data_IF_386019847939
#
_entry.id   IF_386019847939
#
_cell.length_a   1.000
_cell.length_b   1.000
_cell.length_c   1.000
_cell.angle_alpha   90.00
_cell.angle_beta   90.00
_cell.angle_gamma   90.00
#
_symmetry.space_group_name_H-M   'P 1'
#
loop_
_entity.id
_entity.type
_entity.pdbx_description
1 polymer ?
#
# COMPACT_ATOMS: atom_id res chain seq x y z
N UNK A 1 -9.28 -19.66 -5.43
CA UNK A 1 -9.39 -18.65 -5.97
C UNK A 1 -8.40 -18.97 -7.09
N UNK A 2 -8.03 -18.35 -8.18
CA UNK A 2 -7.10 -18.69 -9.01
C UNK A 2 -5.96 -17.69 -8.68
N UNK A 3 -4.34 -17.58 -9.07
CA UNK A 3 -3.60 -16.36 -8.74
C UNK A 3 -4.31 -15.05 -9.21
N UNK A 4 -4.75 -15.15 -10.59
CA UNK A 4 -5.49 -13.78 -10.94
C UNK A 4 -6.25 -13.47 -10.35
N UNK A 5 -7.34 -14.10 -9.48
CA UNK A 5 -8.33 -13.53 -8.74
C UNK A 5 -7.51 -12.87 -7.69
N UNK A 6 -6.74 -13.51 -7.22
CA UNK A 6 -6.15 -13.03 -5.95
C UNK A 6 -5.34 -11.73 -5.93
N UNK A 7 -4.80 -11.36 -7.19
CA UNK A 7 -4.39 -10.55 -7.44
C UNK A 7 -4.76 -9.31 -7.44
N UNK A 8 -6.03 -9.29 -8.30
CA UNK A 8 -7.15 -8.28 -8.50
C UNK A 8 -7.55 -8.00 -7.24
N UNK A 9 -8.06 -8.79 -6.61
CA UNK A 9 -8.50 -8.46 -4.93
C UNK A 9 -7.49 -7.41 -4.23
N UNK A 10 -5.93 -7.87 -4.46
CA UNK A 10 -4.67 -6.88 -3.76
C UNK A 10 -4.91 -5.69 -4.58
N UNK A 11 -4.90 -5.12 -5.52
CA UNK A 11 -5.31 -4.00 -6.49
C UNK A 11 -6.12 -3.20 -5.86
N UNK A 12 -7.43 -4.09 -6.31
CA UNK A 12 -8.40 -3.03 -5.66
C UNK A 12 -8.58 -2.63 -4.27
N UNK A 13 -8.02 -3.11 -3.15
CA UNK A 13 -8.30 -2.73 -1.89
C UNK A 13 -6.99 -1.35 -1.93
N UNK A 14 -5.82 -1.51 -2.69
CA UNK A 14 -4.91 -0.67 -2.92
C UNK A 14 -6.01 0.80 -3.38
N UNK A 15 -6.11 0.54 -4.53
CA UNK A 15 -6.37 1.70 -5.28
C UNK A 15 -8.37 1.96 -4.70
N UNK A 16 -8.63 1.52 -3.81
CA UNK A 16 -9.47 1.89 -3.14
C UNK A 16 -9.19 2.76 -1.87
N UNK A 17 -7.93 2.56 -1.63
CA UNK A 17 -7.90 3.20 0.02
C UNK A 17 -6.95 4.82 -0.42
N UNK A 18 -6.42 4.87 -1.69
CA UNK A 18 -5.51 6.07 -2.23
C UNK A 18 -4.67 6.03 -0.76
N UNK A 19 -4.01 5.95 0.55
CA UNK A 19 -2.83 6.14 1.20
C UNK A 19 -2.60 4.82 1.85
N UNK A 20 -1.63 4.46 1.52
CA UNK A 20 -0.84 3.39 2.15
C UNK A 20 0.13 4.06 2.89
N UNK A 21 0.60 3.59 4.11
CA UNK A 21 1.93 3.25 5.20
C UNK A 21 2.67 3.08 4.83
N UNK A 22 3.58 3.80 4.26
CA UNK A 22 5.05 3.45 3.89
C UNK A 22 5.83 2.91 5.08
N UNK A 23 6.40 1.75 4.82
CA UNK A 23 7.00 1.20 6.13
C UNK A 23 8.47 0.74 5.45
N UNK A 24 9.30 1.43 6.09
CA UNK A 24 10.75 1.26 6.46
C UNK A 24 11.71 1.23 6.84
N UNK A 25 13.22 0.97 6.87
CA UNK A 25 14.03 0.33 8.06
C UNK A 25 14.48 1.51 8.36
N UNK A 26 14.90 2.31 9.19
CA UNK A 26 15.63 3.25 9.75
C UNK A 26 17.36 2.82 10.07
N UNK A 27 18.32 3.87 10.27
CA UNK A 27 19.64 3.50 10.52
C UNK A 27 19.53 2.39 11.61
N UNK A 28 18.92 2.63 12.72
CA UNK A 28 19.00 1.48 13.37
C UNK A 28 18.34 0.63 13.62
N UNK A 29 18.00 0.27 12.62
CA UNK A 29 17.16 -0.92 12.14
C UNK A 29 15.64 -1.23 12.62
N UNK A 30 14.83 0.28 12.86
CA UNK A 30 13.74 0.02 13.53
C UNK A 30 12.96 -0.13 11.79
N UNK A 31 11.53 0.06 12.32
CA UNK A 31 10.97 -0.61 11.14
C UNK A 31 9.74 1.20 11.53
N UNK A 32 10.19 1.71 10.47
CA UNK A 32 9.40 3.15 10.34
C UNK A 32 8.05 3.39 9.52
N UNK A 33 6.77 3.45 9.81
CA UNK A 33 5.86 3.81 8.83
C UNK A 33 5.49 4.99 8.67
N UNK A 34 5.03 5.89 7.85
CA UNK A 34 4.32 6.73 7.52
C UNK A 34 3.22 7.11 6.69
N UNK A 35 1.98 7.61 6.40
CA UNK A 35 1.42 8.20 5.37
C UNK A 35 2.08 8.43 3.93
N UNK A 36 1.41 7.78 3.18
CA UNK A 36 2.19 8.27 1.43
C UNK A 36 1.02 8.35 0.40
N UNK A 37 0.58 8.83 -0.80
CA UNK A 37 -0.11 8.98 -1.47
C UNK A 37 -0.02 7.64 -2.63
N UNK A 38 -0.28 6.73 -3.12
CA UNK A 38 -0.18 5.44 -4.29
C UNK A 38 -0.72 6.51 -5.66
N UNK A 39 0.47 6.66 -6.40
CA UNK A 39 -0.23 7.62 -7.56
C UNK A 39 -1.13 6.49 -8.39
N UNK A 40 -0.37 5.36 -8.97
CA UNK A 40 -0.42 4.19 -9.85
C UNK A 40 0.34 2.88 -9.34
N UNK A 41 -0.86 1.99 -9.24
CA UNK A 41 -0.56 0.22 -8.86
C UNK A 41 -0.64 -0.23 -9.88
N UNK A 42 0.44 -0.95 -10.98
CA UNK A 42 0.74 -1.48 -11.85
C UNK A 42 -0.42 -3.08 -11.97
N UNK A 43 -0.33 -3.96 -13.04
CA UNK A 43 -1.82 -5.18 -12.44
C UNK A 43 -0.78 -6.13 -12.35
N UNK A 44 0.92 -6.03 -11.74
CA UNK A 44 1.45 -6.80 -10.90
C UNK A 44 1.85 -6.36 -9.48
N UNK A 45 0.98 -5.06 -8.98
CA UNK A 45 1.11 -4.83 -7.96
C UNK A 45 1.98 -3.76 -8.02
N UNK A 46 3.20 -3.37 -8.70
CA UNK A 46 3.93 -2.41 -8.68
C UNK A 46 3.37 -0.79 -8.17
N UNK A 47 4.13 -0.51 -7.58
CA UNK A 47 3.10 1.33 -6.75
C UNK A 47 4.21 2.14 -6.89
N UNK A 48 3.63 3.09 -7.21
CA UNK A 48 4.49 4.62 -7.40
C UNK A 48 3.95 5.65 -6.75
N UNK A 49 5.08 6.31 -5.38
CA UNK A 49 4.82 7.30 -4.66
C UNK A 49 5.58 8.85 -5.24
N UNK A 50 4.70 9.72 -5.13
CA UNK A 50 5.71 11.01 -5.08
C UNK A 50 6.28 11.13 -3.72
N UNK A 51 7.18 11.56 -3.30
CA UNK A 51 7.89 12.40 -2.27
C UNK A 51 8.93 13.25 -2.75
N UNK A 52 9.46 14.66 -1.63
CA UNK A 52 10.48 15.09 -1.75
C UNK A 52 11.78 13.89 -1.31
N UNK A 53 13.15 14.89 -2.08
CA UNK A 53 14.32 13.99 -1.78
C UNK A 53 15.19 14.02 -0.30
N UNK A 54 14.58 15.14 0.20
CA UNK A 54 15.28 15.52 1.77
C UNK A 54 14.25 14.40 2.58
N UNK A 55 13.39 13.83 2.25
CA UNK A 55 12.64 12.77 3.38
C UNK A 55 13.07 11.63 3.82
N UNK A 56 13.27 11.08 5.39
CA UNK A 56 13.52 10.31 5.98
C UNK A 56 13.60 9.16 4.59
N UNK A 57 12.02 8.46 4.55
CA UNK A 57 12.22 7.87 3.41
C UNK A 57 13.33 7.69 2.42
N UNK A 58 13.14 8.45 1.93
CA UNK A 58 13.99 8.64 0.84
C UNK A 58 15.59 8.22 1.43
N UNK A 59 16.15 8.78 2.25
CA UNK A 59 17.13 8.52 3.22
C UNK A 59 17.46 6.84 3.09
N UNK A 60 16.53 6.49 4.10
CA UNK A 60 16.19 4.82 4.59
C UNK A 60 16.00 3.90 3.32
N UNK A 61 15.05 3.91 1.81
CA UNK A 61 15.63 3.53 1.15
C UNK A 61 16.84 3.26 0.29
N UNK A 62 17.31 4.53 -0.02
CA UNK A 62 18.82 4.15 -0.30
C UNK A 62 19.79 3.90 0.56
N UNK A 63 19.55 3.61 1.72
CA UNK A 63 20.10 2.66 2.60
C UNK A 63 20.24 1.09 3.01
N UNK A 64 18.92 0.75 2.51
CA UNK A 64 18.49 -0.22 2.92
C UNK A 64 17.01 -0.61 1.80
N UNK A 65 16.92 -1.07 0.51
CA UNK A 65 15.81 -1.02 0.02
C UNK A 65 14.17 -1.42 0.33
N UNK A 66 14.39 -3.00 1.39
CA UNK A 66 13.47 -3.17 1.66
C UNK A 66 12.31 -2.19 2.16
N UNK A 67 11.24 -2.66 1.68
CA UNK A 67 9.58 -1.60 2.28
C UNK A 67 8.72 -2.72 2.44
N UNK A 68 7.35 -2.17 3.42
CA UNK A 68 6.24 -2.95 3.08
C UNK A 68 5.46 -1.64 3.08
N UNK A 69 4.07 -1.68 2.45
CA UNK A 69 2.81 -0.84 2.12
C UNK A 69 2.06 -1.66 2.26
N UNK A 70 0.68 -0.91 3.51
CA UNK A 70 -0.08 -1.73 4.18
C UNK A 70 -1.30 -0.42 3.56
N UNK A 71 -1.94 -1.16 3.21
CA UNK A 71 -3.49 -0.37 2.61
C UNK A 71 -4.89 -1.01 3.74
N UNK A 72 -5.89 0.09 4.02
CA UNK A 72 -7.04 -0.73 4.80
C UNK A 72 -7.84 0.37 4.72
N UNK A 73 -8.95 -0.19 4.33
CA UNK A 73 -10.15 0.34 4.14
C UNK A 73 -11.49 0.10 4.45
N UNK A 74 -12.18 0.35 5.41
CA UNK A 74 -13.40 0.05 6.01
C UNK A 74 -12.98 -1.57 6.97
N UNK A 75 -12.98 -2.43 5.80
CA UNK A 75 -13.09 -3.93 6.30
C UNK A 75 -11.87 -4.92 6.19
N UNK A 76 -11.47 -3.94 4.89
CA UNK A 76 -10.20 -4.65 3.75
C UNK A 76 -8.96 -4.42 4.12
N UNK A 77 -7.92 -4.95 4.42
CA UNK A 77 -6.78 -4.57 4.63
C UNK A 77 -5.80 -5.28 3.56
N UNK A 78 -4.86 -4.87 3.21
CA UNK A 78 -3.63 -5.72 2.70
C UNK A 78 -2.46 -4.99 3.10
N UNK A 79 -1.21 -6.01 2.70
CA UNK A 79 0.25 -5.70 3.53
C UNK A 79 1.25 -6.00 2.18
N UNK A 80 1.97 -5.16 1.47
CA UNK A 80 2.61 -5.76 0.40
C UNK A 80 4.20 -5.75 0.56
N UNK A 81 4.57 -6.70 0.97
CA UNK A 81 6.07 -7.01 0.88
C UNK A 81 6.67 -6.84 -0.16
N UNK A 82 7.89 -5.62 -0.42
CA UNK A 82 8.76 -5.27 -1.28
C UNK A 82 9.91 -4.70 -1.49
N UNK A 83 10.38 -4.36 -2.69
CA UNK A 83 11.64 -3.62 -2.40
C UNK A 83 11.96 -2.24 -3.01
N UNK A 84 12.27 -0.82 -2.44
CA UNK A 84 11.96 0.30 -3.43
C UNK A 84 13.04 0.40 -3.83
N UNK A 85 12.60 1.47 -4.94
CA UNK A 85 14.13 2.47 -5.75
C UNK A 85 13.48 4.51 -5.52
N UNK A 86 14.71 4.83 -5.17
CA UNK A 86 14.65 6.20 -5.80
C UNK A 86 14.45 6.63 -6.80
N UNK A 87 13.76 7.03 -7.85
CA UNK A 87 13.83 7.21 -9.27
C UNK A 87 14.02 9.14 -9.57
N UNK A 88 15.10 9.09 -9.95
CA UNK A 88 14.91 11.25 -10.65
C UNK A 88 14.77 11.29 -11.80
N UNK A 89 14.18 10.77 -12.56
CA UNK A 89 13.47 10.40 -13.79
C UNK A 89 12.41 11.34 -14.12
N UNK A 90 13.02 12.43 -14.42
CA UNK A 90 12.46 13.62 -15.68
C UNK A 90 11.34 13.48 -16.07
N UNK A 91 11.33 12.39 -16.93
CA UNK A 91 10.32 12.01 -17.85
C UNK A 91 9.42 11.14 -17.21
N UNK A 92 9.16 10.02 -16.20
CA UNK A 92 8.53 9.18 -15.53
C UNK A 92 7.94 10.44 -13.95
N UNK A 93 8.63 11.35 -13.68
CA UNK A 93 7.92 12.32 -12.83
C UNK A 93 6.63 12.84 -13.47
N UNK A 94 7.02 13.27 -14.72
CA UNK A 94 6.25 14.08 -15.94
C UNK A 94 4.82 13.30 -16.02
N UNK A 95 4.79 12.06 -16.70
CA UNK A 95 4.35 11.03 -16.96
C UNK A 95 3.33 10.61 -16.30
N UNK A 96 3.52 10.97 -14.78
CA UNK A 96 2.92 10.11 -13.31
C UNK A 96 2.02 11.45 -13.19
N UNK A 97 2.36 13.07 -13.04
CA UNK A 97 1.87 14.05 -12.72
C UNK A 97 0.76 14.11 -13.26
N UNK A 98 0.11 14.78 -11.92
CA UNK A 98 -1.51 14.67 -12.10
C UNK A 98 -2.25 16.07 -10.89
N UNK A 99 -3.44 16.48 -11.06
CA UNK A 99 -3.76 17.43 -10.18
C UNK A 99 -3.38 17.31 -8.47
N UNK A 100 -3.97 16.03 -8.12
CA UNK A 100 -3.47 15.64 -6.87
C UNK A 100 -2.02 16.03 -6.61
N UNK A 101 -1.14 15.39 -6.81
CA UNK A 101 0.53 15.99 -6.99
C UNK A 101 0.48 17.45 -7.17
N UNK A 102 -0.07 18.10 -7.72
CA UNK A 102 -0.02 19.93 -7.64
C UNK A 102 -0.30 20.11 -6.87
N UNK A 103 -0.82 19.70 -6.18
CA UNK A 103 -1.48 20.28 -4.85
C UNK A 103 -0.44 20.05 -3.58
N UNK A 104 0.06 19.32 -3.79
CA UNK A 104 1.70 19.07 -2.82
C UNK A 104 2.65 19.80 -3.08
N UNK A 105 2.81 19.99 -4.40
CA UNK A 105 4.43 20.39 -5.09
C UNK A 105 3.77 21.90 -5.87
N UNK A 106 3.36 22.67 -5.54
CA UNK A 106 2.91 23.81 -6.61
C UNK A 106 3.76 24.06 -7.34
N UNK A 107 4.87 24.13 -7.60
CA UNK A 107 5.98 24.68 -8.74
C UNK A 107 6.10 23.84 -9.69
N UNK A 108 5.45 22.95 -9.76
CA UNK A 108 4.99 21.59 -10.66
C UNK A 108 5.73 20.63 -10.33
N UNK A 109 5.70 19.43 -11.86
CA UNK A 109 6.63 18.61 -11.80
C UNK A 109 7.98 18.66 -11.75
N UNK A 110 8.73 19.68 -12.38
CA UNK A 110 9.70 19.96 -12.82
C UNK A 110 10.60 21.06 -11.29
N UNK A 111 10.31 20.95 -9.95
CA UNK A 111 10.52 21.13 -9.20
C UNK A 111 11.62 20.07 -8.21
N UNK A 112 13.00 20.70 -8.03
CA UNK A 112 14.63 19.39 -8.07
C UNK A 112 14.34 18.31 -7.17
N UNK A 113 13.30 19.18 -6.10
CA UNK A 113 13.35 18.21 -4.61
C UNK A 113 12.38 17.31 -5.22
N UNK A 114 11.17 16.83 -6.03
CA UNK A 114 9.97 16.27 -6.51
C UNK A 114 10.96 15.20 -6.92
N UNK A 115 10.95 13.54 -6.22
CA UNK A 115 11.15 12.42 -6.62
C UNK A 115 10.24 11.33 -6.48
N UNK A 116 10.45 10.25 -7.41
CA UNK A 116 9.62 9.09 -6.70
C UNK A 116 10.07 7.72 -6.05
N UNK A 117 9.23 7.33 -5.77
CA UNK A 117 9.73 6.24 -4.69
C UNK A 117 8.98 4.86 -5.81
N UNK A 118 9.35 4.13 -6.32
CA UNK A 118 9.34 2.80 -6.77
C UNK A 118 9.33 1.31 -6.07
N UNK A 119 8.11 1.00 -6.04
CA UNK A 119 8.19 -0.09 -5.46
C UNK A 119 7.96 -1.31 -6.22
N UNK A 120 9.05 -2.23 -6.29
CA UNK A 120 8.73 -3.44 -6.87
C UNK A 120 8.22 -4.65 -5.53
N UNK A 121 7.15 -4.86 -6.00
CA UNK A 121 6.40 -5.90 -5.43
C UNK A 121 6.35 -7.46 -5.29
N UNK A 122 7.00 -8.04 -4.20
CA UNK A 122 7.55 -9.42 -4.23
C UNK A 122 6.13 -10.15 -3.57
N UNK A 123 5.53 -10.04 -2.43
CA UNK A 123 3.87 -10.45 -2.07
C UNK A 123 3.05 -9.57 -1.79
N UNK A 124 1.92 -10.19 -1.27
CA UNK A 124 0.95 -9.08 -0.65
C UNK A 124 -0.04 -10.28 0.72
N UNK A 125 0.18 -9.95 1.55
CA UNK A 125 -1.13 -10.11 2.34
C UNK A 125 -2.05 -10.00 2.79
N UNK A 126 -3.48 -10.14 2.31
CA UNK A 126 -4.77 -9.42 2.32
C UNK A 126 -5.48 -10.24 3.70
N UNK A 127 -6.49 -9.57 3.82
CA UNK A 127 -7.65 -10.09 4.52
C UNK A 127 -9.08 -9.01 4.40
N UNK A 128 -10.03 -9.87 4.73
CA UNK A 128 -10.89 -8.94 4.76
C UNK A 128 -11.68 -9.41 6.06
N UNK A 129 -13.09 -8.43 6.39
CA UNK A 129 -13.67 -9.04 7.62
C UNK A 129 -15.46 -8.98 7.00
N UNK A 130 -16.22 -9.88 7.72
CA UNK A 130 -17.47 -9.42 6.97
C UNK A 130 -18.26 -8.37 7.74
N UNK A 131 -18.49 -7.42 6.25
CA UNK A 131 -18.35 -6.07 6.86
C UNK A 131 -19.87 -5.77 7.58
N UNK A 132 -19.87 -4.64 8.15
CA UNK A 132 -20.75 -3.84 9.25
C UNK A 132 -21.21 -4.64 10.30
N UNK A 133 -21.68 -3.69 11.74
CA UNK A 133 -21.96 -3.77 12.84
C UNK A 133 -22.72 -4.75 12.96
N UNK A 134 -23.75 -5.09 12.21
CA UNK A 134 -25.15 -5.61 12.04
C UNK A 134 -24.63 -6.94 12.01
N UNK A 135 -23.80 -7.35 10.78
CA UNK A 135 -23.14 -8.04 10.19
C UNK A 135 -22.50 -8.83 11.63
N UNK A 136 -21.31 -8.45 12.16
CA UNK A 136 -20.98 -8.92 13.26
C UNK A 136 -21.91 -8.97 14.43
N UNK A 137 -22.78 -8.78 14.91
CA UNK A 137 -23.58 -8.67 15.94
C UNK A 137 -24.47 -10.11 15.75
N UNK A 138 -24.81 -10.83 14.93
CA UNK A 138 -25.80 -11.38 14.54
C UNK A 138 -24.93 -12.83 14.02
N UNK A 139 -23.79 -12.71 14.04
CA UNK A 139 -22.48 -13.94 13.61
C UNK A 139 -22.32 -13.72 15.55
N UNK A 140 -21.69 -13.19 16.17
CA UNK A 140 -21.45 -13.39 17.28
C UNK A 140 -22.48 -13.87 18.02
N UNK A 141 -24.36 -13.62 18.16
CA UNK A 141 -25.16 -14.11 18.84
C UNK A 141 -25.19 -15.46 18.22
N UNK A 142 -24.71 -15.81 16.99
CA UNK A 142 -24.53 -16.93 16.80
C UNK A 142 -23.65 -18.02 16.80
N UNK A 143 -22.43 -17.43 17.42
CA UNK A 143 -21.42 -18.07 17.97
C UNK A 143 -21.55 -18.39 19.02
N UNK A 144 -22.19 -17.57 19.57
CA UNK A 144 -22.60 -17.83 21.38
C UNK A 144 -23.38 -19.20 21.42
N UNK A 145 -24.43 -19.39 20.43
CA UNK A 145 -25.59 -20.50 20.35
C UNK A 145 -25.03 -21.49 19.61
N UNK A 146 -24.26 -21.75 19.03
CA UNK A 146 -23.45 -22.59 18.17
C UNK A 146 -22.48 -23.45 18.43
N UNK A 147 -21.57 -22.43 19.81
CA UNK A 147 -20.25 -22.72 19.93
C UNK A 147 -19.22 -23.21 18.51
N UNK A 148 -20.02 -22.52 17.59
CA UNK A 148 -18.69 -22.53 16.39
C UNK A 148 -17.82 -21.38 16.30
N UNK A 149 -16.64 -21.94 15.55
CA UNK A 149 -15.63 -20.38 15.42
C UNK A 149 -16.56 -19.62 14.51
N UNK A 150 -16.44 -18.20 14.97
CA UNK A 150 -17.27 -17.41 13.45
C UNK A 150 -16.40 -17.77 12.77
N UNK A 151 -16.77 -17.19 11.40
CA UNK A 151 -16.39 -17.06 10.09
C UNK A 151 -15.56 -15.85 10.03
N UNK A 152 -14.48 -15.84 10.00
CA UNK A 152 -13.63 -14.86 10.23
C UNK A 152 -13.59 -14.59 9.13
N UNK A 153 -13.03 -13.56 8.50
CA UNK A 153 -13.28 -12.95 6.87
C UNK A 153 -12.54 -14.00 6.27
N UNK A 154 -12.21 -13.74 4.52
CA UNK A 154 -11.74 -13.80 3.59
C UNK A 154 -9.86 -13.39 3.88
N UNK A 155 -9.02 -14.26 3.88
CA UNK A 155 -7.31 -14.47 3.81
C UNK A 155 -6.88 -15.02 3.03
N UNK A 156 -5.40 -14.22 2.95
CA UNK A 156 -4.18 -15.32 1.83
C UNK A 156 -3.37 -14.60 2.01
N UNK A 157 -2.00 -15.08 0.91
CA UNK A 157 -0.88 -15.18 0.86
C UNK A 157 -1.12 -14.80 -1.12
N UNK A 158 -0.70 -14.05 -1.39
CA UNK A 158 -0.58 -13.53 -3.03
C UNK A 158 1.11 -13.48 -3.62
N UNK A 159 1.56 -14.09 -4.20
CA UNK A 159 3.11 -14.05 -4.94
C UNK A 159 3.20 -12.81 -6.37
N UNK A 160 3.64 -11.44 -6.25
CA UNK A 160 2.91 -10.30 -6.90
C UNK A 160 4.33 -10.49 -8.21
#
# INVERSE_FOLDING_TARGET
MTGTESISKVTDIINDSHIGMFTTINGEGALVSRPLAVQDVKDDGDMWFFTGEGTSQVAHVAADARVNVSFGKGTEWVSVAGTAEVVRDRAKIRELWNQSVEAWFPDGPDTPEVVLLHVDSDSAEYSTSPGGTAATVLQWVKSKVTHSRMSVGESGTVEL
#
